data_IF_850360635202
#
_entry.id   IF_850360635202
#
_cell.length_a   1.000
_cell.length_b   1.000
_cell.length_c   1.000
_cell.angle_alpha   90.00
_cell.angle_beta   90.00
_cell.angle_gamma   90.00
#
_symmetry.space_group_name_H-M   'P 1'
#
loop_
_entity.id
_entity.type
_entity.pdbx_description
1 polymer ?
#
# COMPACT_ATOMS: atom_id res chain seq x y z
N UNK A 1 -24.99 48.81 56.24
CA UNK A 1 -25.84 48.53 54.69
C UNK A 1 -24.50 49.10 53.45
N UNK A 2 -23.93 48.41 53.01
CA UNK A 2 -22.85 48.03 51.85
C UNK A 2 -23.51 47.65 50.99
N UNK A 3 -23.91 48.08 49.36
CA UNK A 3 -24.41 47.97 48.47
C UNK A 3 -23.69 46.97 47.53
N UNK A 4 -23.86 45.85 46.87
CA UNK A 4 -23.19 44.64 46.43
C UNK A 4 -23.70 45.19 45.14
N UNK A 5 -21.96 45.78 44.67
CA UNK A 5 -22.26 46.02 43.04
C UNK A 5 -22.36 45.11 41.99
N UNK A 6 -23.04 45.34 41.08
CA UNK A 6 -22.65 44.29 39.41
C UNK A 6 -22.11 44.13 38.74
N UNK A 7 -21.55 43.11 38.80
CA UNK A 7 -20.80 42.41 37.93
C UNK A 7 -21.32 42.48 37.02
N UNK A 8 -20.99 43.72 35.59
CA UNK A 8 -21.00 43.41 34.23
C UNK A 8 -20.61 42.44 33.44
N UNK A 9 -21.14 41.25 33.51
CA UNK A 9 -19.95 40.20 32.66
C UNK A 9 -20.50 40.68 31.00
N UNK A 10 -19.37 40.95 30.61
CA UNK A 10 -19.05 41.60 29.26
C UNK A 10 -19.41 40.33 28.01
N UNK A 11 -20.53 40.64 27.51
CA UNK A 11 -21.11 39.55 26.65
C UNK A 11 -20.67 39.27 25.16
N UNK A 12 -19.44 40.13 25.02
CA UNK A 12 -17.72 40.24 23.93
C UNK A 12 -17.11 38.74 24.16
N UNK A 13 -17.08 38.44 25.42
CA UNK A 13 -16.00 37.23 25.38
C UNK A 13 -16.31 36.03 25.49
N UNK A 14 -17.59 35.47 25.40
CA UNK A 14 -18.18 34.48 25.01
C UNK A 14 -18.41 34.43 23.73
N UNK A 15 -18.48 35.02 22.63
CA UNK A 15 -18.52 34.79 21.32
C UNK A 15 -17.11 34.34 20.91
N UNK A 16 -15.99 34.54 21.76
CA UNK A 16 -15.06 34.32 20.70
C UNK A 16 -14.71 32.73 21.15
N UNK A 17 -14.75 32.23 21.91
CA UNK A 17 -14.68 31.00 22.90
C UNK A 17 -15.69 30.04 21.57
N UNK A 18 -16.83 30.08 21.52
CA UNK A 18 -17.56 29.52 20.29
C UNK A 18 -17.19 29.27 19.87
N UNK A 19 -16.71 30.16 18.63
CA UNK A 19 -15.75 30.50 16.98
C UNK A 19 -14.83 29.47 17.14
N UNK A 20 -14.39 29.57 18.39
CA UNK A 20 -12.75 28.41 18.37
C UNK A 20 -12.93 27.11 18.13
N UNK A 21 -14.25 26.43 18.65
CA UNK A 21 -14.41 25.22 18.78
C UNK A 21 -14.90 24.22 17.42
N UNK A 22 -15.64 25.28 16.75
CA UNK A 22 -16.20 25.35 15.48
C UNK A 22 -15.08 24.94 14.26
N UNK A 23 -14.16 25.11 14.66
CA UNK A 23 -13.25 25.11 13.24
C UNK A 23 -12.37 23.46 13.72
N UNK A 24 -11.77 23.13 14.66
CA UNK A 24 -11.35 22.09 14.87
C UNK A 24 -12.03 21.02 14.75
N UNK A 25 -13.47 21.00 14.31
CA UNK A 25 -14.42 19.91 13.69
C UNK A 25 -14.40 19.32 12.72
N UNK A 26 -14.02 20.21 11.60
CA UNK A 26 -13.80 20.22 10.13
C UNK A 26 -12.91 19.29 9.07
N UNK A 27 -11.51 19.66 10.12
CA UNK A 27 -10.37 18.89 9.89
C UNK A 27 -10.13 17.77 9.54
N UNK A 28 -11.19 16.97 10.57
CA UNK A 28 -10.59 15.51 10.67
C UNK A 28 -10.86 14.40 9.77
N UNK A 29 -12.35 14.93 8.74
CA UNK A 29 -12.97 13.94 7.90
C UNK A 29 -12.04 14.36 6.49
N UNK A 30 -10.83 14.93 6.19
CA UNK A 30 -10.76 15.06 4.37
C UNK A 30 -9.60 14.01 4.44
N UNK A 31 -9.31 13.63 5.27
CA UNK A 31 -7.75 12.88 5.25
C UNK A 31 -8.38 11.53 4.66
N UNK A 32 -9.68 10.65 5.05
CA UNK A 32 -10.39 9.68 4.88
C UNK A 32 -10.99 9.03 3.89
N UNK A 33 -11.16 9.84 2.43
CA UNK A 33 -11.82 9.51 1.71
C UNK A 33 -11.10 9.82 0.58
N UNK A 34 -9.84 9.78 0.45
CA UNK A 34 -8.86 9.67 -0.94
C UNK A 34 -8.40 8.02 -0.88
N UNK A 35 -8.51 7.32 0.31
CA UNK A 35 -7.76 5.99 0.04
C UNK A 35 -8.22 5.31 -0.86
N UNK A 36 -9.91 5.19 -0.98
CA UNK A 36 -10.82 4.67 -1.72
C UNK A 36 -10.39 4.91 -3.16
N UNK A 37 -10.16 5.85 -3.36
CA UNK A 37 -9.99 6.48 -5.06
C UNK A 37 -8.47 5.79 -5.68
N UNK A 38 -7.97 5.39 -4.79
CA UNK A 38 -6.73 5.24 -5.35
C UNK A 38 -6.28 3.61 -5.74
N UNK A 39 -6.01 3.08 -7.04
CA UNK A 39 -5.76 1.84 -7.78
C UNK A 39 -5.86 1.07 -6.45
N UNK A 40 -6.69 -0.20 -6.74
CA UNK A 40 -5.98 -1.92 -6.12
C UNK A 40 -5.18 -2.38 -7.07
N UNK A 41 -4.80 -3.65 -6.85
CA UNK A 41 -4.06 -4.73 -7.32
C UNK A 41 -4.83 -5.54 -8.32
N UNK A 42 -6.74 -5.36 -8.07
CA UNK A 42 -7.59 -5.34 -8.98
C UNK A 42 -7.62 -5.01 -10.35
N UNK A 43 -7.10 -3.54 -10.41
CA UNK A 43 -7.57 -2.61 -11.36
C UNK A 43 -6.65 -2.86 -12.67
N UNK A 44 -5.69 -4.06 -12.40
CA UNK A 44 -4.81 -3.83 -13.44
C UNK A 44 -3.39 -3.33 -13.67
N UNK A 45 -2.90 -3.11 -12.62
CA UNK A 45 -1.94 -2.34 -12.06
C UNK A 45 -0.77 -2.74 -13.16
N UNK A 46 -0.74 -4.10 -13.69
CA UNK A 46 0.48 -4.44 -14.80
C UNK A 46 0.48 -4.91 -15.40
N UNK A 47 1.18 -5.32 -16.38
CA UNK A 47 0.84 -5.75 -18.18
C UNK A 47 1.40 -7.00 -18.12
N UNK A 48 0.64 -7.91 -18.79
CA UNK A 48 0.62 -9.70 -18.96
C UNK A 48 1.98 -9.48 -19.49
N UNK A 49 2.71 -8.68 -20.18
CA UNK A 49 4.33 -8.75 -20.79
C UNK A 49 5.12 -8.45 -19.57
N UNK A 50 4.91 -7.71 -18.77
CA UNK A 50 5.74 -7.83 -17.75
C UNK A 50 6.00 -8.35 -16.74
N UNK A 51 4.40 -9.09 -16.52
CA UNK A 51 4.58 -10.47 -15.63
C UNK A 51 5.25 -11.72 -16.67
N UNK A 52 4.81 -11.63 -17.81
CA UNK A 52 6.04 -12.57 -18.69
C UNK A 52 7.17 -12.63 -18.12
N UNK A 53 8.04 -11.48 -18.35
CA UNK A 53 9.56 -10.97 -18.21
C UNK A 53 9.67 -11.55 -16.46
N UNK A 54 8.95 -11.42 -15.74
CA UNK A 54 8.95 -11.04 -14.37
C UNK A 54 9.14 -12.71 -14.32
N UNK A 55 8.28 -13.54 -14.84
CA UNK A 55 8.52 -15.15 -14.62
C UNK A 55 9.49 -15.54 -15.12
N UNK A 56 10.50 -15.21 -15.87
CA UNK A 56 11.52 -15.15 -16.50
C UNK A 56 12.83 -15.21 -15.35
N UNK A 57 12.74 -13.48 -15.04
CA UNK A 57 13.34 -13.03 -13.83
C UNK A 57 13.26 -14.26 -12.82
N UNK A 58 11.85 -13.95 -12.11
CA UNK A 58 11.97 -15.00 -10.59
C UNK A 58 12.78 -16.37 -10.84
N UNK A 59 12.21 -16.84 -12.28
CA UNK A 59 13.00 -18.33 -12.26
C UNK A 59 14.36 -18.28 -11.94
N UNK A 60 15.05 -17.24 -12.12
CA UNK A 60 16.49 -16.68 -12.20
C UNK A 60 17.32 -16.49 -10.49
N UNK A 61 16.09 -15.56 -10.08
CA UNK A 61 16.75 -14.54 -9.03
C UNK A 61 16.09 -15.54 -7.55
N UNK A 62 14.59 -16.02 -7.84
CA UNK A 62 14.00 -16.10 -6.67
C UNK A 62 13.68 -17.81 -6.47
N UNK A 63 13.33 -18.10 -7.71
CA UNK A 63 12.93 -20.12 -7.73
C UNK A 63 13.99 -20.75 -6.92
N UNK A 64 14.74 -20.69 -7.00
CA UNK A 64 16.13 -21.64 -6.14
C UNK A 64 15.79 -21.46 -4.60
N UNK A 65 14.93 -20.39 -3.56
CA UNK A 65 14.86 -20.46 -2.48
C UNK A 65 13.18 -20.30 -2.27
N UNK A 66 12.16 -19.84 -3.32
CA UNK A 66 10.96 -19.83 -2.93
C UNK A 66 10.21 -20.52 -3.78
N UNK A 67 10.65 -21.70 -4.69
CA UNK A 67 10.29 -22.63 -5.35
C UNK A 67 9.57 -22.41 -6.72
N UNK A 68 10.19 -23.36 -7.85
CA UNK A 68 9.62 -22.67 -9.07
C UNK A 68 7.71 -22.61 -9.40
N UNK A 69 7.30 -22.53 -8.43
CA UNK A 69 5.98 -22.66 -8.23
C UNK A 69 5.57 -21.18 -7.22
N UNK A 70 6.06 -20.83 -6.72
CA UNK A 70 5.94 -19.70 -5.49
C UNK A 70 5.76 -20.21 -4.47
N UNK A 71 6.00 -21.84 -4.05
CA UNK A 71 5.61 -22.76 -2.89
C UNK A 71 6.08 -22.61 -1.97
N UNK A 72 7.39 -22.11 -1.80
CA UNK A 72 8.21 -21.88 -0.98
C UNK A 72 8.99 -23.28 -0.78
N UNK A 73 10.33 -23.22 0.22
CA UNK A 73 10.79 -24.28 0.64
C UNK A 73 11.39 -24.43 2.08
N UNK A 74 11.31 -25.18 3.08
CA UNK A 74 11.23 -25.32 4.36
C UNK A 74 11.00 -24.19 5.41
N UNK A 75 11.76 -23.28 5.55
CA UNK A 75 11.83 -22.16 6.43
C UNK A 75 11.24 -20.52 5.61
N UNK A 76 11.56 -20.44 3.90
CA UNK A 76 10.92 -19.83 3.06
C UNK A 76 9.60 -20.00 2.72
N UNK A 77 9.14 -18.66 3.28
CA UNK A 77 7.50 -18.61 2.62
C UNK A 77 7.54 -18.29 1.24
N UNK A 78 5.97 -19.26 1.12
CA UNK A 78 5.27 -19.12 -0.24
C UNK A 78 5.30 -17.41 -0.73
N UNK A 79 5.18 -17.19 -1.83
CA UNK A 79 4.57 -16.12 -2.23
C UNK A 79 3.77 -16.07 -3.27
N UNK A 80 2.59 -17.08 -2.76
CA UNK A 80 1.18 -17.08 -3.14
C UNK A 80 0.52 -17.53 -2.37
N UNK A 81 -0.76 -17.51 -2.62
CA UNK A 81 -1.99 -17.90 -1.62
C UNK A 81 -2.34 -16.70 -0.07
N UNK A 82 -3.16 -17.67 0.41
CA UNK A 82 -4.06 -16.62 1.11
C UNK A 82 -3.66 -15.98 2.45
N UNK A 83 -2.12 -16.62 2.79
CA UNK A 83 -1.37 -16.35 3.95
C UNK A 83 -0.48 -15.56 3.15
N UNK A 84 -0.11 -15.33 1.90
CA UNK A 84 0.84 -14.40 1.66
C UNK A 84 -0.11 -13.15 1.03
N UNK A 85 -1.29 -13.51 0.71
CA UNK A 85 -1.93 -12.19 0.36
C UNK A 85 -2.66 -10.83 1.58
N UNK A 86 -2.93 -11.95 2.41
CA UNK A 86 -2.69 -11.18 3.61
C UNK A 86 -1.96 -11.04 4.58
N UNK A 87 -0.54 -11.11 4.68
CA UNK A 87 0.16 -10.56 4.76
C UNK A 87 0.50 -8.85 4.45
N UNK A 88 -0.29 -8.46 3.42
CA UNK A 88 -0.09 -7.71 2.53
C UNK A 88 -0.94 -6.78 2.05
N UNK A 89 -2.39 -7.74 3.45
CA UNK A 89 -3.50 -6.96 2.53
C UNK A 89 -3.70 -5.64 3.79
N UNK A 90 -4.49 -4.40 3.09
CA UNK A 90 -4.54 -3.03 3.81
C UNK A 90 -3.18 -2.21 3.91
N UNK A 91 -2.25 -2.55 2.63
CA UNK A 91 -0.70 -1.77 2.57
C UNK A 91 -0.95 -1.30 1.14
N UNK A 92 0.30 -0.38 0.66
CA UNK A 92 0.36 0.18 -0.68
C UNK A 92 1.21 -1.20 -1.01
N UNK A 93 0.99 -1.05 -2.51
CA UNK A 93 1.95 -2.06 -3.52
C UNK A 93 3.74 -1.80 -2.68
N UNK A 94 4.23 -0.80 -2.43
CA UNK A 94 5.29 -0.32 -2.26
C UNK A 94 5.86 -1.11 -0.94
N UNK A 95 5.07 -1.06 -0.27
CA UNK A 95 5.58 -2.14 0.76
C UNK A 95 6.39 -3.34 0.21
N UNK A 96 5.22 -3.80 -0.16
CA UNK A 96 6.24 -5.35 -1.07
C UNK A 96 7.47 -4.96 -1.85
N UNK A 97 6.84 -4.07 -2.83
CA UNK A 97 8.62 -3.81 -3.37
C UNK A 97 9.55 -3.46 -2.65
N UNK A 98 9.11 -2.19 -1.82
CA UNK A 98 10.67 -2.33 -0.83
C UNK A 98 11.47 -3.68 0.03
N UNK A 99 10.66 -4.37 0.07
CA UNK A 99 10.89 -5.46 1.03
C UNK A 99 11.58 -5.96 -0.34
N UNK A 100 11.08 -6.18 -1.69
CA UNK A 100 11.89 -7.34 -2.13
C UNK A 100 13.02 -6.42 -2.75
N UNK A 101 13.17 -4.58 -2.80
CA UNK A 101 13.80 -4.31 -3.07
C UNK A 101 15.60 -4.42 -2.33
N UNK A 102 14.72 -4.62 -0.80
CA UNK A 102 16.06 -4.33 -0.09
C UNK A 102 16.54 -5.19 0.79
N UNK A 103 15.73 -6.67 0.49
CA UNK A 103 15.71 -7.57 1.40
C UNK A 103 16.47 -9.43 0.62
N UNK A 104 15.60 -9.35 -0.38
CA UNK A 104 16.02 -9.78 -1.84
C UNK A 104 16.58 -9.64 -2.65
N UNK A 105 17.28 -10.58 -3.54
CA UNK A 105 17.75 -12.29 -2.68
C UNK A 105 18.36 -11.98 -1.57
N UNK A 106 18.23 -12.32 -0.01
CA UNK A 106 18.58 -12.82 0.69
C UNK A 106 20.16 -12.81 1.09
N UNK A 107 20.93 -13.71 -0.03
CA UNK A 107 22.18 -13.93 -0.59
C UNK A 107 22.99 -12.71 -1.11
N UNK A 108 22.57 -11.95 -1.29
CA UNK A 108 23.06 -10.62 -2.60
C UNK A 108 21.63 -9.30 -2.46
N UNK A 109 21.11 -8.90 -1.34
CA UNK A 109 20.46 -7.84 -0.97
C UNK A 109 20.82 -6.49 -1.57
N UNK A 110 19.69 -6.13 -2.47
CA UNK A 110 19.73 -5.30 -3.22
C UNK A 110 20.47 -4.93 -4.29
N UNK A 111 21.19 -6.17 -4.93
CA UNK A 111 21.90 -6.15 -6.25
C UNK A 111 20.47 -6.28 -7.28
N UNK A 112 19.57 -6.58 -7.39
CA UNK A 112 18.66 -6.35 -8.80
C UNK A 112 18.34 -4.70 -8.50
N UNK A 113 18.25 -4.44 -9.82
CA UNK A 113 17.30 -3.01 -10.03
C UNK A 113 15.72 -2.96 -9.94
N UNK A 114 15.50 -1.65 -9.79
CA UNK A 114 14.07 -1.99 -9.59
C UNK A 114 12.97 -1.97 -10.77
N UNK A 115 13.50 -1.70 -11.84
CA UNK A 115 13.02 -2.57 -12.79
C UNK A 115 12.79 -3.98 -13.21
N UNK A 116 14.01 -4.65 -12.71
CA UNK A 116 13.54 -6.07 -12.38
C UNK A 116 12.86 -6.69 -11.47
N UNK A 117 13.10 -6.23 -10.14
CA UNK A 117 12.03 -6.25 -8.87
C UNK A 117 10.65 -5.67 -9.43
N UNK A 118 9.78 -4.90 -10.24
CA UNK A 118 8.43 -4.40 -10.76
C UNK A 118 8.24 -5.82 -11.74
N UNK A 119 9.09 -6.21 -12.10
CA UNK A 119 8.97 -7.51 -13.37
C UNK A 119 8.44 -8.84 -12.41
N UNK A 120 9.64 -9.03 -11.64
CA UNK A 120 9.03 -9.88 -10.49
C UNK A 120 8.30 -9.55 -9.98
N UNK A 121 7.75 -8.75 -9.16
CA UNK A 121 6.21 -8.32 -8.52
C UNK A 121 5.38 -8.21 -9.34
N UNK A 122 5.45 -7.97 -10.60
CA UNK A 122 3.86 -8.19 -11.33
C UNK A 122 4.05 -9.48 -11.62
N UNK A 123 4.77 -10.79 -11.78
CA UNK A 123 4.87 -11.92 -11.65
C UNK A 123 4.07 -12.53 -10.38
N UNK A 124 4.16 -12.35 -9.68
CA UNK A 124 3.96 -12.91 -7.94
C UNK A 124 2.51 -12.59 -7.91
N UNK A 125 2.52 -11.13 -8.55
CA UNK A 125 0.49 -10.78 -8.65
C UNK A 125 -0.10 -11.19 -9.19
N UNK A 126 0.51 -11.97 -10.67
CA UNK A 126 -0.33 -12.92 -11.45
C UNK A 126 -0.67 -13.88 -11.15
N UNK A 127 0.61 -14.80 -10.53
CA UNK A 127 0.44 -16.38 -10.06
C UNK A 127 -0.47 -16.29 -8.50
N UNK A 128 -0.81 -14.57 -8.38
CA UNK A 128 -1.92 -14.62 -7.08
C UNK A 128 -3.58 -14.34 -7.21
N UNK A 129 -3.59 -14.30 -9.03
CA UNK A 129 -4.68 -14.05 -9.62
C UNK A 129 -5.32 -12.72 -9.98
N UNK A 130 -4.44 -11.66 -9.25
CA UNK A 130 -4.93 -10.08 -9.86
C UNK A 130 -5.09 -10.26 -11.01
N UNK A 131 -5.21 -9.24 -11.78
CA UNK A 131 -6.04 -9.18 -12.97
C UNK A 131 -4.32 -8.21 -14.16
N UNK A 132 -4.18 -8.67 -15.06
CA UNK A 132 -3.44 -7.74 -16.03
C UNK A 132 -4.28 -6.49 -16.30
N UNK A 133 -3.37 -4.99 -16.55
CA UNK A 133 -3.81 -4.08 -17.40
C UNK A 133 -3.22 -3.46 -18.45
N UNK A 134 -3.41 -2.46 -18.75
CA UNK A 134 -2.16 -1.60 -19.97
C UNK A 134 -1.39 -1.24 -19.47
N UNK A 135 -1.56 -0.36 -18.22
CA UNK A 135 0.17 0.29 -17.91
C UNK A 135 1.11 -0.80 -17.24
N UNK A 136 2.59 -0.72 -17.14
CA UNK A 136 3.16 -1.47 -16.43
C UNK A 136 3.51 -1.30 -15.56
N UNK A 137 3.60 -1.75 -14.07
CA UNK A 137 3.64 -1.49 -12.78
C UNK A 137 5.33 -1.00 -13.08
N UNK A 138 4.96 0.21 -12.62
CA UNK A 138 6.01 1.16 -12.30
C UNK A 138 7.12 0.88 -11.21
N UNK A 139 8.52 1.41 -11.59
CA UNK A 139 9.49 0.75 -10.89
C UNK A 139 10.16 1.64 -9.77
N UNK A 140 9.62 2.10 -8.89
CA UNK A 140 9.64 3.17 -8.11
C UNK A 140 8.08 3.24 -6.97
N UNK A 141 8.56 3.23 -6.12
CA UNK A 141 8.22 3.11 -4.26
C UNK A 141 6.96 4.31 -4.59
N UNK A 142 7.39 5.10 -4.39
CA UNK A 142 6.30 6.28 -4.40
C UNK A 142 5.22 6.33 -5.14
N UNK A 143 5.16 5.62 -6.49
CA UNK A 143 4.58 5.56 -7.05
C UNK A 143 3.15 4.52 -6.83
N UNK A 144 4.36 3.60 -6.11
CA UNK A 144 3.81 2.35 -6.22
C UNK A 144 2.68 2.40 -4.66
N UNK A 145 3.09 3.61 -3.53
CA UNK A 145 2.08 3.37 -2.31
C UNK A 145 0.93 4.26 -2.41
N UNK A 146 0.62 4.51 -3.90
CA UNK A 146 -0.91 4.87 -3.71
C UNK A 146 -1.83 3.82 -4.26
N UNK A 147 -0.79 2.83 -4.73
CA UNK A 147 -1.45 1.15 -5.15
C UNK A 147 -2.08 0.63 -4.00
N UNK A 148 -3.28 -0.08 -3.86
CA UNK A 148 -3.68 -0.48 -3.01
C UNK A 148 -3.09 -1.66 -3.07
N UNK A 149 -2.82 -2.43 -2.13
CA UNK A 149 -2.84 -4.39 -2.02
C UNK A 149 -4.09 -4.88 -0.86
N UNK A 150 -4.72 -5.71 -2.04
CA UNK A 150 -6.18 -6.19 -0.97
C UNK A 150 -6.44 -7.82 -1.58
N UNK A 151 -6.47 -8.27 -0.54
CA UNK A 151 -6.46 -9.42 -0.30
C UNK A 151 -7.62 -10.42 -1.13
N UNK A 152 -8.55 -9.20 -1.25
CA UNK A 152 -9.95 -9.79 -1.79
C UNK A 152 -10.47 -9.06 -2.65
N UNK A 153 -11.48 -9.15 -3.68
CA UNK A 153 -12.21 -7.83 -4.87
C UNK A 153 -12.91 -7.38 -3.40
N UNK A 154 -12.70 -5.74 -4.10
CA UNK A 154 -13.14 -4.94 -3.01
C UNK A 154 -14.59 -4.68 -3.21
N UNK A 155 -15.62 -4.76 -2.77
CA UNK A 155 -17.06 -4.27 -2.33
C UNK A 155 -16.87 -3.19 -3.45
N UNK A 156 -17.66 -2.73 -4.62
CA UNK A 156 -17.82 -1.59 -4.82
C UNK A 156 -19.16 -1.03 -4.65
#
# INVERSE_FOLDING_TARGET
>A
MRTFDKLHLNKRRLGVLASLLAVGGLCSCLFGQDYDKWPSVWDGVYTASQATRGEAAYRADCASCHGAKLEGKGQVPPLTGRDFTWDWDYTGVDNLFETMLFTMPSDRKGQLSAAREAEILAYILKANGFPAGSTELPADAELLRVVRFEASIPSR
#
